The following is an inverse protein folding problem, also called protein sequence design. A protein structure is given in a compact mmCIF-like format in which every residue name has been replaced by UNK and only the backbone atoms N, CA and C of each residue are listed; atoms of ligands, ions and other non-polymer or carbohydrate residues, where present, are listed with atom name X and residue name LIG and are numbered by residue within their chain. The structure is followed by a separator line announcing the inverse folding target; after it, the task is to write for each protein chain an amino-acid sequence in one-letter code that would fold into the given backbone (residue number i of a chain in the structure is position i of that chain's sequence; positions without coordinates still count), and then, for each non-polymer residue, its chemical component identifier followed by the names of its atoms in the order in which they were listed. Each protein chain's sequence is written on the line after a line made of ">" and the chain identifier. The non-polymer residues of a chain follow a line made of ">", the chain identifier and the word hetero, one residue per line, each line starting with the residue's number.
data_IF_356868728168
#
_entry.id   IF_356868728168
#
_cell.length_a   1.000
_cell.length_b   1.000
_cell.length_c   1.000
_cell.angle_alpha   90.00
_cell.angle_beta   90.00
_cell.angle_gamma   90.00
#
_symmetry.space_group_name_H-M   'P 1'
#
loop_
_entity.id
_entity.type
_entity.pdbx_description
1 polymer ?
#
# COMPACT_ATOMS: atom_id res chain seq x y z
N UNK A 1 11.26 4.04 -12.49
CA UNK A 1 11.69 3.54 -11.26
C UNK A 1 10.24 3.65 -10.53
N UNK A 2 9.78 1.95 -10.28
CA UNK A 2 8.40 1.05 -10.02
C UNK A 2 8.78 1.68 -8.27
N UNK A 3 7.14 2.10 -8.00
CA UNK A 3 7.06 2.41 -6.69
C UNK A 3 5.73 1.58 -6.86
N UNK A 4 5.38 0.79 -5.58
CA UNK A 4 4.36 -0.24 -4.86
C UNK A 4 3.95 1.12 -3.95
N UNK A 5 2.44 1.13 -4.37
CA UNK A 5 1.84 2.14 -3.10
C UNK A 5 0.75 1.94 -2.60
N UNK A 6 1.00 1.35 -1.39
CA UNK A 6 0.12 0.26 -0.22
C UNK A 6 -0.47 1.34 0.99
N UNK A 7 -1.56 1.90 0.42
CA UNK A 7 -2.05 3.00 1.51
C UNK A 7 -2.52 2.01 2.61
N UNK A 8 -3.03 1.16 3.02
CA UNK A 8 -3.32 0.37 4.00
C UNK A 8 -4.96 0.77 4.46
N UNK A 9 -4.50 0.89 6.14
CA UNK A 9 -5.95 0.89 7.16
C UNK A 9 -5.94 2.44 7.68
N UNK A 10 -7.16 2.71 8.41
CA UNK A 10 -7.07 3.91 9.39
C UNK A 10 -6.55 5.12 8.62
N UNK A 11 -5.74 6.00 9.35
CA UNK A 11 -4.98 7.02 8.69
C UNK A 11 -4.32 6.65 7.25
N UNK A 12 -3.83 5.60 7.04
CA UNK A 12 -2.98 5.01 5.96
C UNK A 12 -3.58 6.12 4.67
N UNK A 13 -4.80 5.62 4.37
CA UNK A 13 -5.06 6.17 3.11
C UNK A 13 -4.83 7.85 2.68
N UNK A 14 -5.14 8.48 3.94
CA UNK A 14 -5.34 10.01 4.29
C UNK A 14 -4.02 10.43 4.39
N UNK A 15 -2.56 9.78 4.66
CA UNK A 15 -1.78 10.25 4.61
C UNK A 15 -1.10 9.93 3.32
N UNK A 16 -1.26 8.81 2.88
CA UNK A 16 -0.34 8.47 1.42
C UNK A 16 -1.17 8.90 0.41
N UNK A 17 -1.80 9.64 0.57
CA UNK A 17 -2.52 10.62 -0.76
C UNK A 17 -1.60 11.79 -0.55
N UNK A 18 -1.35 12.30 0.30
CA UNK A 18 -0.11 13.47 0.59
C UNK A 18 0.92 12.99 0.10
N UNK A 19 1.63 11.95 0.12
CA UNK A 19 2.82 11.49 0.07
C UNK A 19 2.83 11.47 -1.65
N UNK A 20 1.80 10.79 -1.94
CA UNK A 20 1.22 10.55 -3.84
C UNK A 20 1.07 12.13 -4.26
N UNK A 21 0.69 13.22 -3.71
CA UNK A 21 0.75 14.63 -4.10
C UNK A 21 2.07 15.08 -4.42
N UNK A 22 3.04 14.98 -3.55
CA UNK A 22 4.54 15.34 -3.84
C UNK A 22 5.35 14.77 -4.53
N UNK A 23 4.84 13.19 -4.72
CA UNK A 23 5.77 12.58 -5.92
C UNK A 23 5.05 13.05 -7.22
N UNK A 24 3.67 13.68 -7.69
CA UNK A 24 3.05 14.07 -8.63
C UNK A 24 3.78 15.02 -8.74
N UNK A 25 4.32 15.84 -7.90
CA UNK A 25 4.78 17.15 -8.28
C UNK A 25 6.60 16.91 -8.81
N UNK A 26 6.83 16.23 -8.00
CA UNK A 26 8.61 16.01 -8.67
C UNK A 26 7.98 14.75 -9.42
N UNK A 27 7.19 14.48 -9.81
CA UNK A 27 6.90 13.59 -11.16
C UNK A 27 6.75 14.32 -12.39
N UNK A 28 6.25 15.41 -12.46
CA UNK A 28 6.26 16.54 -13.27
C UNK A 28 7.14 17.75 -13.69
N UNK A 29 8.35 17.65 -12.02
CA UNK A 29 9.65 18.16 -12.64
C UNK A 29 10.63 17.04 -13.16
N UNK A 30 10.34 16.32 -13.81
CA UNK A 30 10.99 14.88 -14.61
C UNK A 30 11.39 13.85 -13.69
N UNK A 31 10.93 13.86 -12.68
CA UNK A 31 11.63 12.46 -11.58
C UNK A 31 10.61 11.32 -12.70
N UNK A 32 11.31 10.48 -13.11
CA UNK A 32 10.87 8.88 -13.60
C UNK A 32 10.18 7.74 -13.11
N UNK A 33 9.48 8.04 -12.06
CA UNK A 33 8.50 7.32 -11.83
C UNK A 33 6.77 6.80 -11.83
N UNK A 34 6.58 5.61 -11.66
CA UNK A 34 5.20 4.96 -12.27
C UNK A 34 5.02 4.38 -10.43
N UNK A 35 3.75 4.37 -10.67
CA UNK A 35 2.91 3.88 -9.47
C UNK A 35 2.00 3.16 -9.38
N UNK A 36 2.28 1.73 -9.16
CA UNK A 36 1.29 1.21 -8.91
C UNK A 36 0.51 0.83 -7.16
N UNK A 37 -1.03 0.50 -7.52
CA UNK A 37 -1.93 0.49 -5.88
C UNK A 37 -2.16 -0.84 -6.02
N UNK A 38 -2.05 -1.13 -4.81
CA UNK A 38 -2.86 -2.58 -4.28
C UNK A 38 -2.99 -2.30 -2.56
N UNK A 39 -4.44 -3.23 -2.30
CA UNK A 39 -4.35 -3.21 -0.61
C UNK A 39 -4.13 -4.22 0.04
N UNK A 40 -3.25 -4.12 1.33
CA UNK A 40 -2.57 -4.23 1.72
C UNK A 40 -3.34 -4.01 3.61
N UNK A 41 -3.49 -5.12 4.57
CA UNK A 41 -3.46 -5.25 6.07
C UNK A 41 -5.28 -5.50 6.12
N UNK A 42 -6.29 -4.77 6.99
CA UNK A 42 -7.87 -4.91 6.54
C UNK A 42 -7.72 -4.99 5.30
N UNK A 43 -7.38 -3.95 4.75
CA UNK A 43 -8.13 -3.75 3.42
C UNK A 43 -7.70 -4.79 2.40
N UNK A 44 -6.52 -5.44 2.65
CA UNK A 44 -5.96 -6.29 2.06
C UNK A 44 -7.29 -7.75 2.15
N UNK A 45 -7.59 -7.89 3.54
CA UNK A 45 -8.32 -8.88 4.44
C UNK A 45 -9.63 -8.85 3.67
N UNK A 46 -10.11 -7.57 3.62
CA UNK A 46 -11.69 -7.33 3.01
C UNK A 46 -11.34 -8.00 1.58
N UNK A 47 -10.83 -7.55 0.82
CA UNK A 47 -10.72 -7.39 -0.05
C UNK A 47 -10.34 -9.08 -1.00
N UNK A 48 -10.02 -9.99 -0.09
CA UNK A 48 -9.12 -10.75 -1.22
C UNK A 48 -8.96 -12.26 0.31
N UNK A 49 -9.21 -11.66 1.41
CA UNK A 49 -9.54 -12.89 2.97
C UNK A 49 -8.11 -13.24 3.55
N UNK A 50 -7.00 -12.49 2.95
CA UNK A 50 -5.57 -12.20 3.26
C UNK A 50 -5.20 -10.77 3.39
N UNK A 51 -4.78 -10.03 4.80
CA UNK A 51 -4.25 -9.55 4.84
C UNK A 51 -2.71 -8.79 4.18
N UNK A 52 -2.18 -10.27 3.34
CA UNK A 52 -0.98 -9.57 1.97
C UNK A 52 -1.36 -10.38 0.97
N UNK A 53 -2.40 -9.79 0.44
CA UNK A 53 -2.94 -10.84 -0.62
C UNK A 53 -1.66 -10.72 -1.90
N UNK A 54 -1.95 -12.52 -2.83
CA UNK A 54 -0.90 -12.35 -3.49
C UNK A 54 -0.34 -11.66 -4.48
N UNK A 55 -1.79 -11.05 -4.93
CA UNK A 55 -1.40 -9.84 -5.96
C UNK A 55 -0.98 -8.52 -5.13
N UNK A 56 -0.76 -8.44 -4.22
CA UNK A 56 0.07 -7.65 -3.64
C UNK A 56 1.44 -7.78 -3.19
N UNK A 57 1.86 -8.87 -3.38
CA UNK A 57 3.16 -9.81 -2.87
C UNK A 57 3.77 -9.51 -4.12
N UNK A 58 2.82 -10.04 -5.39
CA UNK A 58 3.58 -9.82 -6.42
C UNK A 58 4.07 -8.42 -7.54
N UNK A 59 2.85 -7.33 -6.61
CA UNK A 59 2.99 -6.14 -6.81
C UNK A 59 4.22 -5.71 -6.67
N UNK A 60 4.58 -5.33 -5.33
CA UNK A 60 5.57 -5.65 -4.05
C UNK A 60 6.74 -6.01 -4.60
N UNK A 61 7.01 -7.74 -4.69
CA UNK A 61 8.11 -7.87 -5.13
C UNK A 61 8.85 -7.44 -6.59
N UNK A 62 7.52 -7.05 -7.66
CA UNK A 62 7.95 -6.28 -9.27
C UNK A 62 8.47 -5.04 -8.92
N UNK A 63 7.96 -4.05 -7.39
CA UNK A 63 8.36 -2.65 -7.96
C UNK A 63 9.94 -2.32 -7.35
N UNK A 64 10.47 -1.56 -7.15
CA UNK A 64 12.02 -0.53 -6.81
C UNK A 64 11.80 -0.66 -5.61
N UNK A 65 10.65 -0.07 -4.73
CA UNK A 65 9.92 0.45 -3.51
C UNK A 65 8.94 -0.01 -3.39
N UNK A 66 8.39 0.37 -1.82
CA UNK A 66 7.26 0.41 -1.74
C UNK A 66 7.18 1.41 -0.77
N UNK A 67 5.92 2.12 -0.72
CA UNK A 67 5.41 3.44 -0.07
C UNK A 67 3.81 2.54 0.57
N UNK A 68 4.47 2.34 1.69
CA UNK A 68 3.45 1.79 3.02
C UNK A 68 2.65 2.88 3.67
N UNK A 69 1.43 2.55 3.84
CA UNK A 69 0.82 3.55 4.92
C UNK A 69 0.52 2.88 6.40
N UNK A 70 -0.18 2.97 6.78
CA UNK A 70 -0.34 2.58 8.00
C UNK A 70 -1.27 1.04 8.01
N UNK A 71 -1.42 0.00 8.95
CA UNK A 71 -1.91 -1.37 8.95
C UNK A 71 -2.62 -1.25 10.35
N UNK A 72 -3.79 -1.92 10.13
CA UNK A 72 -4.16 -2.35 11.46
C UNK A 72 -5.44 -1.33 11.87
N UNK A 73 -6.20 -2.07 12.48
CA UNK A 73 -7.37 -1.81 13.38
C UNK A 73 -8.34 -2.47 14.07
N UNK A 74 -9.21 -2.23 15.27
CA UNK A 74 -9.68 -3.18 16.20
C UNK A 74 -10.36 -4.08 15.15
N UNK A 75 -11.09 -4.42 14.32
CA UNK A 75 -12.20 -5.06 13.76
C UNK A 75 -11.13 -6.18 12.97
N UNK A 76 -10.14 -6.26 13.03
CA UNK A 76 -8.79 -7.02 12.84
C UNK A 76 -8.31 -7.71 13.98
N UNK A 77 -8.40 -7.32 15.20
CA UNK A 77 -7.44 -7.91 15.89
C UNK A 77 -7.52 -9.35 16.69
N UNK A 78 -8.78 -9.71 16.17
CA UNK A 78 -9.16 -11.13 16.08
C UNK A 78 -9.10 -12.12 15.16
N UNK A 79 -8.12 -11.75 14.60
CA UNK A 79 -7.78 -12.10 12.76
C UNK A 79 -6.58 -13.49 13.51
N UNK A 80 -7.20 -14.81 12.89
CA UNK A 80 -5.72 -15.75 12.84
C UNK A 80 -4.52 -15.00 12.76
N UNK A 81 -3.27 -15.21 13.41
CA UNK A 81 -1.90 -14.82 12.86
C UNK A 81 -1.29 -16.42 12.75
N UNK A 82 -1.24 -16.93 11.89
CA UNK A 82 -0.46 -17.98 11.50
C UNK A 82 1.29 -17.67 11.43
N UNK A 83 2.04 -18.13 12.32
CA UNK A 83 3.28 -17.86 11.96
C UNK A 83 4.17 -19.21 11.13
#
# INVERSE_FOLDING_TARGET
>A
MKIAVLPGDGIGPEIVAQAVKVMDALRRDGLKIEMEYAAIGGAGYDAAGDPFPAATEALAQAADAVLLGAVGGYQYDTLPRPM
#
